data_IF_854706750752
#
_entry.id   IF_854706750752
#
_cell.length_a   1.000
_cell.length_b   1.000
_cell.length_c   1.000
_cell.angle_alpha   90.00
_cell.angle_beta   90.00
_cell.angle_gamma   90.00
#
_symmetry.space_group_name_H-M   'P 1'
#
loop_
_entity.id
_entity.type
_entity.pdbx_description
1 polymer ?
2 branched ?
3 non-polymer ?
4 non-polymer ?
5 water ?
#
# COMPACT_ATOMS: atom_id res chain seq x y z
N UNK A 26 -17.58 -5.71 13.46
CA UNK A 26 -16.13 -5.57 13.28
C UNK A 26 -15.72 -4.18 12.86
N UNK A 27 -14.45 -4.04 12.48
CA UNK A 27 -13.90 -2.73 12.20
C UNK A 27 -14.64 -2.02 11.07
N UNK A 28 -14.93 -2.73 9.98
CA UNK A 28 -15.58 -2.12 8.86
C UNK A 28 -16.93 -1.46 9.23
N UNK A 29 -17.64 -2.07 10.17
CA UNK A 29 -18.95 -1.60 10.55
C UNK A 29 -18.80 -0.42 11.51
N UNK A 30 -17.87 -0.54 12.44
CA UNK A 30 -17.60 0.58 13.34
C UNK A 30 -17.25 1.86 12.63
N UNK A 31 -16.44 1.71 11.57
CA UNK A 31 -15.94 2.85 10.79
C UNK A 31 -16.74 3.13 9.54
N UNK A 32 -17.91 2.56 9.44
CA UNK A 32 -18.70 2.72 8.23
C UNK A 32 -18.90 4.15 7.79
N UNK A 33 -19.20 5.02 8.74
CA UNK A 33 -19.49 6.42 8.43
C UNK A 33 -18.24 7.25 8.20
N UNK A 34 -17.07 6.64 8.33
CA UNK A 34 -15.80 7.33 8.22
C UNK A 34 -15.08 6.97 6.94
N UNK A 35 -14.76 5.70 6.76
CA UNK A 35 -13.93 5.27 5.60
C UNK A 35 -13.93 3.77 5.54
N UNK A 36 -13.55 3.25 4.37
CA UNK A 36 -13.36 1.83 4.20
C UNK A 36 -12.22 1.33 5.09
N UNK A 37 -12.31 0.08 5.52
CA UNK A 37 -11.28 -0.59 6.30
C UNK A 37 -10.84 -1.79 5.45
N UNK A 38 -9.57 -1.81 5.05
CA UNK A 38 -9.08 -2.78 4.09
C UNK A 38 -7.91 -3.63 4.60
N UNK A 39 -7.61 -4.67 3.85
CA UNK A 39 -6.43 -5.49 4.13
C UNK A 39 -5.82 -5.95 2.84
N UNK A 40 -4.50 -5.99 2.82
CA UNK A 40 -3.74 -6.66 1.73
C UNK A 40 -3.80 -8.15 1.93
N UNK A 41 -4.11 -8.89 0.87
CA UNK A 41 -4.22 -10.34 0.94
C UNK A 41 -3.19 -11.03 0.09
N UNK A 42 -2.44 -11.94 0.67
CA UNK A 42 -1.52 -12.76 -0.08
C UNK A 42 -2.30 -13.83 -0.87
N UNK A 43 -1.58 -14.56 -1.70
CA UNK A 43 -2.23 -15.54 -2.60
C UNK A 43 -2.87 -16.70 -1.86
N UNK A 44 -2.30 -17.09 -0.72
CA UNK A 44 -2.88 -18.18 0.04
C UNK A 44 -4.20 -17.80 0.62
N UNK A 45 -4.28 -16.59 1.17
CA UNK A 45 -5.55 -16.12 1.71
C UNK A 45 -6.60 -15.96 0.61
N UNK A 46 -6.20 -15.30 -0.48
CA UNK A 46 -7.14 -15.02 -1.55
C UNK A 46 -7.65 -16.27 -2.25
N UNK A 47 -6.99 -17.43 -2.05
CA UNK A 47 -7.50 -18.68 -2.59
C UNK A 47 -8.86 -19.11 -2.04
N UNK A 48 -9.24 -18.61 -0.86
CA UNK A 48 -10.49 -19.01 -0.22
C UNK A 48 -10.42 -20.29 0.58
N UNK A 49 -9.24 -20.90 0.66
CA UNK A 49 -9.13 -22.20 1.32
C UNK A 49 -9.11 -22.11 2.83
N UNK A 50 -8.86 -20.91 3.38
CA UNK A 50 -8.72 -20.76 4.83
C UNK A 50 -10.03 -20.25 5.42
N UNK A 51 -10.84 -21.16 5.97
CA UNK A 51 -12.17 -20.81 6.45
C UNK A 51 -12.10 -19.77 7.55
N UNK A 52 -11.09 -19.88 8.41
CA UNK A 52 -11.03 -18.98 9.55
C UNK A 52 -10.77 -17.56 9.07
N UNK A 53 -9.88 -17.41 8.09
CA UNK A 53 -9.67 -16.07 7.52
C UNK A 53 -10.83 -15.59 6.68
N UNK A 54 -11.52 -16.49 6.00
CA UNK A 54 -12.69 -16.05 5.22
C UNK A 54 -13.68 -15.40 6.15
N UNK A 55 -13.87 -16.01 7.31
CA UNK A 55 -14.81 -15.54 8.31
C UNK A 55 -14.36 -14.19 8.85
N UNK A 56 -13.10 -14.12 9.25
CA UNK A 56 -12.50 -12.91 9.81
C UNK A 56 -12.59 -11.74 8.82
N UNK A 57 -12.17 -11.99 7.58
CA UNK A 57 -12.16 -10.93 6.60
C UNK A 57 -13.55 -10.41 6.32
N UNK A 58 -14.52 -11.30 6.19
CA UNK A 58 -15.89 -10.86 5.92
C UNK A 58 -16.47 -10.00 7.04
N UNK A 59 -16.06 -10.29 8.27
CA UNK A 59 -16.49 -9.55 9.44
C UNK A 59 -15.81 -8.19 9.55
N UNK A 60 -14.52 -8.15 9.24
CA UNK A 60 -13.68 -7.00 9.61
C UNK A 60 -13.44 -5.98 8.51
N UNK A 61 -13.33 -6.42 7.25
CA UNK A 61 -12.83 -5.58 6.17
C UNK A 61 -13.84 -5.45 5.06
N UNK A 62 -13.94 -4.26 4.48
CA UNK A 62 -14.78 -4.05 3.31
C UNK A 62 -14.02 -3.61 2.07
N UNK A 63 -12.68 -3.69 2.15
CA UNK A 63 -11.77 -3.44 1.03
C UNK A 63 -10.59 -4.41 1.11
N UNK A 64 -10.08 -4.80 -0.05
CA UNK A 64 -8.86 -5.62 -0.15
C UNK A 64 -7.95 -5.15 -1.27
N UNK A 65 -6.67 -5.48 -1.13
CA UNK A 65 -5.60 -5.13 -2.08
C UNK A 65 -4.79 -6.40 -2.25
N UNK A 66 -4.35 -6.76 -3.46
CA UNK A 66 -3.51 -7.93 -3.63
C UNK A 66 -2.10 -7.62 -3.21
N UNK A 67 -1.54 -8.42 -2.30
CA UNK A 67 -0.23 -8.07 -1.76
C UNK A 67 0.89 -8.12 -2.79
N UNK A 68 0.81 -9.11 -3.69
CA UNK A 68 1.85 -9.29 -4.73
C UNK A 68 1.39 -9.70 -6.13
N UNK A 69 0.21 -10.31 -6.25
CA UNK A 69 -0.07 -11.08 -7.46
C UNK A 69 -0.33 -10.25 -8.68
N UNK A 70 -0.59 -8.97 -8.52
CA UNK A 70 -0.81 -8.09 -9.71
C UNK A 70 0.41 -7.25 -10.06
N UNK A 71 1.54 -7.45 -9.36
CA UNK A 71 2.78 -6.79 -9.70
C UNK A 71 3.34 -7.39 -10.99
N UNK A 72 3.90 -6.52 -11.82
CA UNK A 72 4.33 -6.90 -13.19
C UNK A 72 5.18 -8.17 -13.18
N UNK A 73 6.23 -8.19 -12.34
CA UNK A 73 7.18 -9.30 -12.32
C UNK A 73 6.67 -10.57 -11.66
N UNK A 74 5.50 -10.50 -11.04
CA UNK A 74 4.89 -11.65 -10.39
C UNK A 74 3.83 -12.25 -11.32
N UNK A 75 3.03 -11.37 -11.91
CA UNK A 75 2.01 -11.76 -12.89
C UNK A 75 2.56 -12.28 -14.21
N UNK A 76 3.70 -11.76 -14.61
CA UNK A 76 4.31 -12.05 -15.91
C UNK A 76 5.72 -12.59 -15.69
N UNK A 77 6.17 -13.42 -16.61
CA UNK A 77 7.53 -13.93 -16.60
C UNK A 77 8.46 -12.99 -17.39
N UNK A 78 9.75 -13.31 -17.44
CA UNK A 78 10.71 -12.40 -18.05
C UNK A 78 10.56 -12.26 -19.56
N UNK A 79 9.81 -13.20 -20.13
CA UNK A 79 9.43 -13.15 -21.55
C UNK A 79 8.12 -12.48 -21.81
N UNK A 80 7.52 -11.91 -20.79
CA UNK A 80 6.28 -11.18 -20.91
C UNK A 80 5.05 -12.04 -20.90
N UNK A 81 5.21 -13.33 -20.62
CA UNK A 81 4.07 -14.25 -20.66
C UNK A 81 3.27 -14.12 -19.35
N UNK A 82 1.95 -14.24 -19.45
CA UNK A 82 1.05 -13.93 -18.35
C UNK A 82 0.49 -15.22 -17.73
N UNK A 83 0.34 -15.22 -16.42
CA UNK A 83 -0.29 -16.33 -15.74
C UNK A 83 -1.26 -15.74 -14.73
N UNK A 84 -2.56 -15.87 -15.01
CA UNK A 84 -3.62 -15.19 -14.29
C UNK A 84 -4.14 -15.89 -13.04
N UNK A 85 -3.58 -17.04 -12.68
CA UNK A 85 -4.20 -17.86 -11.62
C UNK A 85 -4.47 -17.09 -10.33
N UNK A 86 -3.43 -16.44 -9.80
CA UNK A 86 -3.58 -15.80 -8.50
C UNK A 86 -4.34 -14.49 -8.60
N UNK A 87 -4.12 -13.75 -9.67
CA UNK A 87 -4.82 -12.48 -9.83
C UNK A 87 -6.30 -12.73 -9.99
N UNK A 88 -6.64 -13.71 -10.81
CA UNK A 88 -8.05 -14.07 -10.95
C UNK A 88 -8.67 -14.53 -9.63
N UNK A 89 -7.92 -15.28 -8.85
CA UNK A 89 -8.44 -15.79 -7.57
C UNK A 89 -8.73 -14.62 -6.64
N UNK A 90 -7.85 -13.62 -6.65
CA UNK A 90 -8.04 -12.44 -5.82
C UNK A 90 -9.35 -11.72 -6.17
N UNK A 91 -9.57 -11.52 -7.47
CA UNK A 91 -10.72 -10.79 -7.93
C UNK A 91 -11.99 -11.62 -7.66
N UNK A 92 -11.89 -12.94 -7.79
CA UNK A 92 -13.02 -13.82 -7.45
C UNK A 92 -13.36 -13.74 -5.97
N UNK A 93 -12.34 -13.65 -5.13
CA UNK A 93 -12.55 -13.57 -3.67
C UNK A 93 -13.26 -12.26 -3.35
N UNK A 94 -12.80 -11.13 -3.91
CA UNK A 94 -13.48 -9.87 -3.63
C UNK A 94 -14.91 -9.84 -4.17
N UNK A 95 -15.13 -10.46 -5.33
CA UNK A 95 -16.48 -10.54 -5.89
C UNK A 95 -17.35 -11.40 -5.01
N UNK A 96 -16.81 -12.50 -4.54
CA UNK A 96 -17.58 -13.43 -3.72
C UNK A 96 -18.08 -12.76 -2.45
N UNK A 97 -17.21 -11.95 -1.84
CA UNK A 97 -17.51 -11.30 -0.55
C UNK A 97 -17.97 -9.86 -0.67
N UNK A 98 -18.21 -9.41 -1.89
CA UNK A 98 -18.61 -8.04 -2.20
C UNK A 98 -17.73 -7.00 -1.52
N UNK A 99 -16.43 -7.17 -1.76
CA UNK A 99 -15.41 -6.27 -1.19
C UNK A 99 -14.94 -5.28 -2.25
N UNK A 100 -14.73 -4.05 -1.83
CA UNK A 100 -14.05 -3.05 -2.61
C UNK A 100 -12.62 -3.52 -2.90
N UNK A 101 -12.18 -3.41 -4.15
CA UNK A 101 -10.90 -3.99 -4.56
C UNK A 101 -10.02 -2.92 -5.19
N UNK A 102 -8.78 -2.90 -4.72
CA UNK A 102 -7.76 -1.98 -5.21
C UNK A 102 -6.70 -2.74 -5.98
N UNK A 103 -6.53 -2.42 -7.24
CA UNK A 103 -5.46 -3.00 -8.00
C UNK A 103 -4.10 -2.44 -7.54
N UNK A 104 -3.10 -3.30 -7.44
CA UNK A 104 -1.77 -2.90 -6.98
C UNK A 104 -0.75 -3.71 -7.75
N UNK A 105 0.13 -3.10 -8.56
CA UNK A 105 0.21 -1.70 -8.98
C UNK A 105 0.67 -1.72 -10.42
N UNK A 106 0.24 -0.75 -11.22
CA UNK A 106 0.51 -0.85 -12.67
C UNK A 106 1.97 -0.57 -12.99
N UNK A 107 2.48 0.56 -12.50
CA UNK A 107 3.81 1.04 -12.89
C UNK A 107 4.63 1.33 -11.62
N UNK A 108 5.67 0.53 -11.44
CA UNK A 108 6.52 0.59 -10.25
C UNK A 108 7.89 0.05 -10.61
N UNK A 109 8.92 0.54 -9.90
CA UNK A 109 10.29 0.10 -10.19
C UNK A 109 10.72 -1.20 -9.53
N UNK A 110 9.90 -1.73 -8.62
CA UNK A 110 10.26 -2.92 -7.86
C UNK A 110 9.42 -4.12 -8.33
N UNK A 111 9.94 -5.33 -8.13
CA UNK A 111 9.24 -6.55 -8.52
C UNK A 111 8.79 -6.50 -10.00
N UNK A 112 9.74 -6.14 -10.83
CA UNK A 112 9.57 -6.08 -12.30
C UNK A 112 10.88 -6.48 -12.94
N UNK A 113 10.78 -7.32 -13.96
CA UNK A 113 11.98 -7.89 -14.60
C UNK A 113 12.79 -6.83 -15.27
N UNK A 114 14.11 -6.94 -15.15
CA UNK A 114 14.99 -6.01 -15.84
C UNK A 114 14.79 -6.05 -17.36
N UNK A 115 14.33 -7.22 -17.84
CA UNK A 115 14.03 -7.44 -19.27
C UNK A 115 13.01 -6.49 -19.83
N UNK A 116 12.20 -5.87 -18.97
CA UNK A 116 11.25 -4.90 -19.44
C UNK A 116 12.00 -3.68 -20.00
N UNK A 117 13.14 -3.35 -19.39
CA UNK A 117 13.84 -2.10 -19.68
C UNK A 117 15.12 -2.26 -20.48
N UNK A 118 15.70 -3.45 -20.43
CA UNK A 118 17.07 -3.64 -20.88
C UNK A 118 17.18 -4.78 -21.87
N UNK A 119 18.07 -4.60 -22.83
CA UNK A 119 18.54 -5.71 -23.62
C UNK A 119 19.39 -6.60 -22.76
N UNK A 120 19.62 -7.82 -23.22
CA UNK A 120 20.42 -8.78 -22.48
C UNK A 120 21.84 -8.28 -22.19
N UNK A 121 22.34 -7.38 -23.03
CA UNK A 121 23.68 -6.79 -22.85
C UNK A 121 23.69 -5.67 -21.82
N UNK A 122 22.53 -5.32 -21.26
CA UNK A 122 22.45 -4.31 -20.23
C UNK A 122 21.99 -2.96 -20.73
N UNK A 123 22.02 -2.73 -22.05
CA UNK A 123 21.66 -1.44 -22.64
C UNK A 123 20.14 -1.24 -22.54
N UNK A 124 19.74 0.02 -22.40
CA UNK A 124 18.33 0.34 -22.31
C UNK A 124 17.67 0.32 -23.68
N UNK A 125 16.43 -0.13 -23.72
CA UNK A 125 15.59 0.05 -24.90
C UNK A 125 15.12 1.49 -25.05
N UNK A 126 14.61 1.84 -26.23
CA UNK A 126 14.14 3.19 -26.49
C UNK A 126 12.90 3.54 -25.68
N UNK A 127 12.67 4.83 -25.55
CA UNK A 127 11.44 5.32 -24.96
C UNK A 127 10.22 4.77 -25.69
N UNK A 128 10.26 4.76 -27.01
CA UNK A 128 9.12 4.25 -27.79
C UNK A 128 8.86 2.79 -27.53
N UNK A 129 9.90 1.99 -27.39
CA UNK A 129 9.73 0.56 -27.15
C UNK A 129 9.17 0.30 -25.76
N UNK A 130 9.63 1.07 -24.78
CA UNK A 130 9.08 0.95 -23.44
C UNK A 130 7.64 1.46 -23.38
N UNK A 131 7.36 2.55 -24.06
CA UNK A 131 5.98 3.03 -24.11
C UNK A 131 5.05 1.90 -24.61
N UNK A 132 5.47 1.18 -25.65
CA UNK A 132 4.64 0.12 -26.20
C UNK A 132 4.38 -0.95 -25.16
N UNK A 133 5.41 -1.27 -24.38
CA UNK A 133 5.26 -2.26 -23.35
C UNK A 133 4.30 -1.75 -22.27
N UNK A 134 4.41 -0.47 -21.88
CA UNK A 134 3.48 0.05 -20.87
C UNK A 134 2.06 -0.01 -21.37
N UNK A 135 1.85 0.35 -22.64
CA UNK A 135 0.52 0.37 -23.23
C UNK A 135 -0.05 -1.03 -23.18
N UNK A 136 0.72 -2.02 -23.58
CA UNK A 136 0.25 -3.40 -23.59
C UNK A 136 -0.09 -3.85 -22.16
N UNK A 137 0.79 -3.52 -21.24
CA UNK A 137 0.59 -4.00 -19.86
C UNK A 137 -0.68 -3.40 -19.23
N UNK A 138 -0.82 -2.09 -19.34
CA UNK A 138 -1.98 -1.45 -18.73
C UNK A 138 -3.28 -1.84 -19.43
N UNK A 139 -3.26 -1.82 -20.77
CA UNK A 139 -4.44 -2.18 -21.51
C UNK A 139 -4.90 -3.59 -21.14
N UNK A 140 -3.99 -4.56 -21.04
CA UNK A 140 -4.32 -5.92 -20.69
C UNK A 140 -4.80 -6.06 -19.25
N UNK A 141 -4.01 -5.56 -18.31
CA UNK A 141 -4.27 -5.79 -16.88
C UNK A 141 -5.45 -4.96 -16.39
N UNK A 142 -5.40 -3.65 -16.61
CA UNK A 142 -6.56 -2.82 -16.22
C UNK A 142 -7.77 -3.20 -17.05
N UNK A 143 -7.56 -3.67 -18.28
CA UNK A 143 -8.73 -4.04 -19.08
C UNK A 143 -9.44 -5.28 -18.59
N UNK A 144 -8.67 -6.27 -18.16
CA UNK A 144 -9.21 -7.55 -17.69
C UNK A 144 -10.18 -7.34 -16.57
N UNK A 145 -9.84 -6.43 -15.67
CA UNK A 145 -10.62 -6.23 -14.48
C UNK A 145 -11.41 -4.92 -14.47
N UNK A 146 -11.57 -4.32 -15.63
CA UNK A 146 -12.37 -3.11 -15.77
C UNK A 146 -13.73 -3.33 -15.15
N UNK A 147 -14.10 -2.42 -14.26
CA UNK A 147 -15.38 -2.49 -13.56
C UNK A 147 -15.44 -3.40 -12.37
N UNK A 148 -14.45 -4.26 -12.25
CA UNK A 148 -14.35 -5.16 -11.08
C UNK A 148 -13.51 -4.54 -9.97
N UNK A 149 -12.37 -3.97 -10.34
CA UNK A 149 -11.55 -3.23 -9.39
C UNK A 149 -12.03 -1.80 -9.36
N UNK A 150 -12.32 -1.30 -8.18
CA UNK A 150 -12.79 0.06 -8.04
C UNK A 150 -11.72 1.13 -8.18
N UNK A 151 -10.49 0.74 -7.82
CA UNK A 151 -9.41 1.68 -7.80
C UNK A 151 -8.14 0.99 -8.23
N UNK A 152 -7.17 1.79 -8.66
CA UNK A 152 -5.82 1.33 -9.03
C UNK A 152 -4.77 2.22 -8.43
N UNK A 153 -3.72 1.60 -7.84
CA UNK A 153 -2.44 2.26 -7.66
C UNK A 153 -1.78 2.24 -9.04
N UNK A 154 -1.85 3.36 -9.75
CA UNK A 154 -1.36 3.41 -11.10
C UNK A 154 0.15 3.53 -11.10
N UNK A 155 0.69 4.47 -10.31
CA UNK A 155 2.13 4.61 -10.12
C UNK A 155 2.45 4.57 -8.62
N UNK A 156 3.48 3.79 -8.27
CA UNK A 156 3.93 3.56 -6.87
C UNK A 156 5.37 4.10 -6.75
N UNK A 157 5.61 4.92 -5.75
CA UNK A 157 6.98 5.22 -5.28
C UNK A 157 7.89 5.90 -6.31
N UNK A 158 7.42 7.01 -6.89
CA UNK A 158 8.18 7.72 -7.94
C UNK A 158 9.12 8.79 -7.43
N UNK A 159 8.99 9.15 -6.16
CA UNK A 159 9.85 10.19 -5.58
C UNK A 159 10.91 9.50 -4.81
N UNK A 160 12.17 9.89 -5.04
CA UNK A 160 13.24 9.25 -4.34
C UNK A 160 13.36 9.74 -2.91
N UNK A 161 14.09 8.99 -2.11
CA UNK A 161 14.24 9.40 -0.73
C UNK A 161 15.15 10.61 -0.54
N UNK A 162 15.96 10.91 -1.56
CA UNK A 162 16.72 12.17 -1.64
C UNK A 162 15.90 13.35 -2.12
N UNK A 163 14.59 13.13 -2.26
CA UNK A 163 13.63 14.14 -2.68
C UNK A 163 13.69 14.54 -4.16
N UNK A 164 14.54 13.92 -4.95
CA UNK A 164 14.48 14.11 -6.40
C UNK A 164 13.60 12.98 -6.94
N UNK A 165 13.25 13.07 -8.21
CA UNK A 165 12.54 11.93 -8.84
C UNK A 165 13.39 10.70 -8.69
N UNK A 166 12.75 9.58 -8.37
CA UNK A 166 13.45 8.33 -8.18
C UNK A 166 14.13 7.94 -9.47
N UNK A 167 15.39 7.53 -9.34
CA UNK A 167 16.24 7.26 -10.47
C UNK A 167 16.06 5.80 -10.93
N UNK A 168 14.81 5.46 -11.25
CA UNK A 168 14.48 4.12 -11.75
C UNK A 168 14.67 4.02 -13.25
N UNK A 169 14.60 2.79 -13.76
CA UNK A 169 14.65 2.62 -15.23
C UNK A 169 13.50 3.34 -15.91
N UNK A 170 12.31 3.26 -15.30
CA UNK A 170 11.16 4.00 -15.84
C UNK A 170 11.50 5.47 -16.10
N UNK A 171 12.08 6.09 -15.10
CA UNK A 171 12.31 7.53 -15.13
C UNK A 171 13.48 7.86 -16.06
N UNK A 172 14.52 7.06 -15.98
CA UNK A 172 15.70 7.29 -16.83
C UNK A 172 15.37 7.18 -18.32
N UNK A 173 14.54 6.22 -18.69
CA UNK A 173 14.14 6.09 -20.09
C UNK A 173 13.08 7.08 -20.53
N UNK A 174 12.05 7.31 -19.69
CA UNK A 174 10.86 8.04 -20.15
C UNK A 174 10.69 9.44 -19.64
N UNK A 175 11.38 9.76 -18.56
CA UNK A 175 11.15 11.01 -17.84
C UNK A 175 9.81 10.95 -17.12
N UNK A 176 9.27 12.11 -16.77
CA UNK A 176 8.00 12.14 -16.08
C UNK A 176 6.84 11.68 -16.93
N UNK A 177 7.05 11.50 -18.24
CA UNK A 177 6.04 10.92 -19.08
C UNK A 177 5.71 9.51 -18.61
N UNK A 178 6.59 8.84 -17.89
CA UNK A 178 6.24 7.49 -17.43
C UNK A 178 5.02 7.58 -16.53
N UNK A 179 4.93 8.65 -15.75
CA UNK A 179 3.80 8.81 -14.82
C UNK A 179 2.61 9.33 -15.56
N UNK A 180 2.78 10.42 -16.30
CA UNK A 180 1.68 11.00 -17.07
C UNK A 180 0.98 9.97 -17.96
N UNK A 181 1.78 9.18 -18.66
CA UNK A 181 1.22 8.24 -19.62
C UNK A 181 0.54 7.08 -18.92
N UNK A 182 1.09 6.65 -17.76
CA UNK A 182 0.47 5.55 -17.02
C UNK A 182 -0.96 5.91 -16.58
N UNK A 183 -1.14 7.10 -16.02
CA UNK A 183 -2.47 7.55 -15.60
C UNK A 183 -3.39 7.74 -16.80
N UNK A 184 -2.87 8.34 -17.90
CA UNK A 184 -3.69 8.54 -19.08
C UNK A 184 -4.21 7.22 -19.63
N UNK A 185 -3.31 6.25 -19.76
CA UNK A 185 -3.69 4.95 -20.23
C UNK A 185 -4.69 4.27 -19.31
N UNK A 186 -4.41 4.26 -18.01
CA UNK A 186 -5.32 3.60 -17.08
C UNK A 186 -6.73 4.22 -17.18
N UNK A 187 -6.78 5.54 -17.32
CA UNK A 187 -8.06 6.22 -17.39
C UNK A 187 -8.79 5.93 -18.70
N UNK A 188 -8.05 5.72 -19.79
CA UNK A 188 -8.66 5.28 -21.06
C UNK A 188 -9.22 3.86 -21.01
N UNK A 189 -8.51 3.00 -20.30
CA UNK A 189 -8.85 1.58 -20.23
C UNK A 189 -10.05 1.32 -19.30
N UNK A 190 -10.02 1.96 -18.11
CA UNK A 190 -11.16 1.91 -17.19
C UNK A 190 -11.48 3.27 -16.67
N UNK A 191 -12.31 4.01 -17.41
CA UNK A 191 -12.69 5.39 -17.05
C UNK A 191 -13.37 5.54 -15.70
N UNK A 192 -13.91 4.44 -15.18
CA UNK A 192 -14.61 4.45 -13.89
C UNK A 192 -13.69 4.18 -12.71
N UNK A 193 -12.46 3.75 -12.96
CA UNK A 193 -11.56 3.44 -11.83
C UNK A 193 -11.10 4.72 -11.14
N UNK A 194 -10.91 4.62 -9.82
CA UNK A 194 -10.38 5.70 -9.02
C UNK A 194 -8.85 5.50 -9.05
N UNK A 195 -8.14 6.41 -9.68
CA UNK A 195 -6.73 6.27 -10.00
C UNK A 195 -5.92 6.99 -8.92
N UNK A 196 -4.90 6.30 -8.40
CA UNK A 196 -4.14 6.77 -7.26
C UNK A 196 -2.65 6.74 -7.56
N UNK A 197 -1.98 7.75 -7.01
CA UNK A 197 -0.54 7.73 -6.84
C UNK A 197 -0.29 7.28 -5.39
N UNK A 198 0.68 6.39 -5.16
CA UNK A 198 0.91 5.81 -3.84
C UNK A 198 2.39 5.93 -3.47
N UNK A 199 2.71 6.28 -2.22
CA UNK A 199 4.14 6.36 -1.82
C UNK A 199 4.27 6.24 -0.31
N UNK A 200 5.50 5.95 0.12
CA UNK A 200 5.88 5.85 1.55
C UNK A 200 6.73 7.06 1.92
N UNK A 201 6.73 7.35 3.22
CA UNK A 201 7.46 8.46 3.82
C UNK A 201 6.94 9.82 3.40
N UNK A 202 5.79 9.89 2.71
CA UNK A 202 5.21 11.16 2.34
C UNK A 202 4.39 11.73 3.49
N UNK A 203 4.40 11.03 4.64
CA UNK A 203 3.94 11.51 5.95
C UNK A 203 4.89 12.55 6.50
N UNK A 204 6.09 12.63 5.89
CA UNK A 204 7.22 13.35 6.47
C UNK A 204 7.55 14.61 5.71
N UNK A 205 8.01 15.64 6.43
CA UNK A 205 8.40 16.87 5.77
C UNK A 205 9.59 16.59 4.86
N UNK A 206 9.60 17.24 3.70
CA UNK A 206 10.59 16.99 2.67
C UNK A 206 9.95 16.25 1.53
N UNK A 207 9.67 14.97 1.75
CA UNK A 207 9.08 14.15 0.71
C UNK A 207 7.63 14.53 0.43
N UNK A 208 6.92 15.00 1.47
CA UNK A 208 5.56 15.49 1.30
C UNK A 208 5.57 16.59 0.27
N UNK A 209 6.47 17.56 0.44
CA UNK A 209 6.44 18.74 -0.40
C UNK A 209 6.89 18.41 -1.81
N UNK A 210 7.88 17.54 -1.94
CA UNK A 210 8.33 17.10 -3.27
C UNK A 210 7.21 16.37 -4.03
N UNK A 211 6.43 15.58 -3.30
CA UNK A 211 5.28 14.88 -3.90
C UNK A 211 4.16 15.83 -4.30
N UNK A 212 3.83 16.79 -3.43
CA UNK A 212 2.88 17.82 -3.78
C UNK A 212 3.26 18.55 -5.07
N UNK A 213 4.52 18.93 -5.18
CA UNK A 213 4.95 19.70 -6.35
C UNK A 213 4.83 18.87 -7.63
N UNK A 214 5.30 17.63 -7.57
CA UNK A 214 5.16 16.72 -8.72
C UNK A 214 3.72 16.53 -9.17
N UNK A 215 2.83 16.25 -8.21
CA UNK A 215 1.45 16.00 -8.56
C UNK A 215 0.85 17.28 -9.12
N UNK A 216 1.16 18.42 -8.48
CA UNK A 216 0.64 19.70 -8.95
C UNK A 216 0.93 19.93 -10.43
N UNK A 217 2.16 19.65 -10.79
CA UNK A 217 2.65 19.90 -12.13
C UNK A 217 2.08 18.89 -13.13
N UNK A 218 1.76 17.69 -12.68
CA UNK A 218 1.11 16.73 -13.58
C UNK A 218 -0.37 17.05 -13.74
N UNK A 219 -1.02 17.48 -12.66
CA UNK A 219 -2.41 17.92 -12.73
C UNK A 219 -2.56 19.08 -13.71
N UNK A 220 -1.57 19.96 -13.70
CA UNK A 220 -1.58 21.13 -14.59
C UNK A 220 -1.61 20.63 -16.04
N UNK A 221 -0.76 19.64 -16.33
CA UNK A 221 -0.71 19.03 -17.67
C UNK A 221 -1.98 18.28 -18.05
N UNK A 222 -2.89 18.11 -17.10
CA UNK A 222 -4.19 17.46 -17.35
C UNK A 222 -4.21 16.00 -16.99
N UNK A 223 -3.26 15.53 -16.18
CA UNK A 223 -3.22 14.10 -15.82
C UNK A 223 -4.44 13.72 -15.02
N UNK A 224 -5.14 12.63 -15.38
CA UNK A 224 -6.28 12.17 -14.59
C UNK A 224 -5.71 11.51 -13.35
N UNK A 225 -6.16 11.95 -12.20
CA UNK A 225 -5.73 11.38 -10.92
C UNK A 225 -6.79 11.75 -9.94
N UNK A 226 -7.23 10.77 -9.14
CA UNK A 226 -8.34 10.97 -8.25
C UNK A 226 -7.98 10.89 -6.78
N UNK A 227 -6.93 10.12 -6.49
CA UNK A 227 -6.58 9.80 -5.13
C UNK A 227 -5.09 9.79 -4.88
N UNK A 228 -4.76 9.94 -3.60
CA UNK A 228 -3.38 9.96 -3.13
C UNK A 228 -3.26 8.96 -2.01
N UNK A 229 -2.39 7.95 -2.20
CA UNK A 229 -2.15 6.92 -1.19
C UNK A 229 -0.94 7.20 -0.37
N UNK A 230 -1.14 7.32 0.95
CA UNK A 230 -0.05 7.39 1.89
C UNK A 230 0.10 5.98 2.40
N UNK A 231 1.26 5.37 2.23
CA UNK A 231 1.38 3.97 2.60
C UNK A 231 1.19 3.74 4.10
N UNK A 232 1.81 4.56 4.93
CA UNK A 232 1.63 4.39 6.38
C UNK A 232 2.38 3.21 6.98
N UNK A 233 3.59 2.97 6.49
CA UNK A 233 4.50 2.04 7.15
C UNK A 233 5.16 2.86 8.26
N UNK A 234 4.55 2.76 9.43
CA UNK A 234 4.94 3.58 10.58
C UNK A 234 5.80 2.82 11.54
N UNK A 235 6.57 3.59 12.30
CA UNK A 235 7.32 3.09 13.44
C UNK A 235 6.46 3.22 14.68
N UNK A 236 6.83 2.48 15.72
CA UNK A 236 6.09 2.55 16.97
C UNK A 236 6.14 3.95 17.57
N UNK A 237 7.22 4.69 17.31
CA UNK A 237 7.35 6.07 17.80
C UNK A 237 7.18 7.11 16.71
N UNK A 238 7.83 6.93 15.57
CA UNK A 238 7.91 7.95 14.53
C UNK A 238 7.26 7.43 13.27
N UNK A 239 6.76 8.31 12.41
CA UNK A 239 6.69 9.75 12.60
C UNK A 239 5.59 10.19 13.52
N UNK A 240 5.67 11.42 14.02
CA UNK A 240 4.61 11.91 14.87
C UNK A 240 3.30 12.20 14.15
N UNK A 241 2.22 12.12 14.92
CA UNK A 241 0.88 12.42 14.41
C UNK A 241 0.87 13.77 13.70
N UNK A 242 1.56 14.79 14.22
CA UNK A 242 1.50 16.10 13.60
C UNK A 242 2.03 16.11 12.19
N UNK A 243 3.03 15.29 11.86
CA UNK A 243 3.57 15.27 10.49
C UNK A 243 2.55 14.59 9.58
N UNK A 244 1.96 13.50 10.07
CA UNK A 244 0.98 12.77 9.25
C UNK A 244 -0.19 13.71 8.92
N UNK A 245 -0.60 14.48 9.93
CA UNK A 245 -1.72 15.43 9.78
C UNK A 245 -1.39 16.44 8.68
N UNK A 246 -0.19 17.00 8.67
CA UNK A 246 0.17 17.95 7.61
C UNK A 246 0.01 17.32 6.23
N UNK A 247 0.33 16.05 6.10
CA UNK A 247 0.25 15.40 4.79
C UNK A 247 -1.20 15.18 4.39
N UNK A 248 -2.04 14.77 5.34
CA UNK A 248 -3.46 14.56 5.02
C UNK A 248 -4.00 15.87 4.46
N UNK A 249 -3.68 16.97 5.15
CA UNK A 249 -4.23 18.25 4.78
C UNK A 249 -3.67 18.74 3.45
N UNK A 250 -2.36 18.59 3.23
CA UNK A 250 -1.73 19.03 2.00
C UNK A 250 -2.24 18.29 0.76
N UNK A 251 -2.36 16.96 0.88
CA UNK A 251 -2.80 16.19 -0.29
C UNK A 251 -4.28 16.40 -0.57
N UNK A 252 -5.09 16.60 0.45
CA UNK A 252 -6.48 16.91 0.21
C UNK A 252 -6.65 18.23 -0.51
N UNK A 253 -5.77 19.18 -0.25
CA UNK A 253 -5.80 20.48 -0.92
C UNK A 253 -5.56 20.40 -2.42
N UNK A 254 -4.96 19.30 -2.88
CA UNK A 254 -4.77 19.05 -4.32
C UNK A 254 -6.04 18.58 -5.00
N UNK A 255 -7.12 18.47 -4.23
CA UNK A 255 -8.42 18.00 -4.73
C UNK A 255 -8.45 16.50 -4.96
N UNK A 256 -7.67 15.82 -4.11
CA UNK A 256 -7.55 14.36 -4.18
C UNK A 256 -8.09 13.73 -2.92
N UNK A 257 -8.72 12.57 -3.07
CA UNK A 257 -9.10 11.76 -1.93
C UNK A 257 -7.84 11.13 -1.36
N UNK A 258 -7.74 11.13 -0.05
CA UNK A 258 -6.60 10.54 0.66
C UNK A 258 -6.93 9.13 1.13
N UNK A 259 -6.02 8.20 0.84
CA UNK A 259 -6.15 6.83 1.29
C UNK A 259 -4.90 6.50 2.10
N UNK A 260 -5.07 5.74 3.19
CA UNK A 260 -3.92 5.12 3.88
C UNK A 260 -3.91 3.68 3.42
N UNK A 261 -2.84 3.24 2.78
CA UNK A 261 -2.91 2.08 1.90
C UNK A 261 -2.24 0.84 2.38
N UNK A 262 -1.26 1.00 3.29
CA UNK A 262 -0.36 -0.08 3.60
C UNK A 262 0.02 -0.02 5.07
N UNK A 263 -0.95 0.17 5.95
CA UNK A 263 -0.68 0.46 7.35
C UNK A 263 -0.06 -0.72 8.06
N UNK A 264 0.97 -0.42 8.84
CA UNK A 264 1.51 -1.35 9.79
C UNK A 264 2.39 -0.53 10.75
N UNK A 265 2.69 -1.11 11.91
CA UNK A 265 3.55 -0.44 12.91
C UNK A 265 4.68 -1.38 13.28
N UNK A 266 5.89 -0.97 12.95
CA UNK A 266 7.10 -1.75 13.21
C UNK A 266 7.50 -1.54 14.66
N UNK A 267 7.46 -2.62 15.46
CA UNK A 267 7.77 -2.53 16.89
C UNK A 267 9.22 -2.98 17.21
N UNK A 268 10.03 -3.26 16.19
CA UNK A 268 11.38 -3.86 16.43
C UNK A 268 12.46 -2.84 16.27
N UNK A 269 13.61 -3.06 16.92
CA UNK A 269 14.74 -2.14 16.80
C UNK A 269 15.02 -1.72 15.38
N UNK A 270 15.16 -0.42 15.18
CA UNK A 270 15.23 0.17 13.85
C UNK A 270 16.66 0.19 13.35
N UNK A 271 16.80 -0.04 12.05
CA UNK A 271 18.10 0.09 11.41
C UNK A 271 18.16 1.33 10.52
N UNK A 272 17.11 2.14 10.53
CA UNK A 272 17.01 3.28 9.61
C UNK A 272 17.84 4.50 10.02
N UNK A 273 18.43 4.48 11.21
CA UNK A 273 19.10 5.66 11.77
C UNK A 273 20.29 5.30 12.62
N UNK A 278 27.29 -0.62 11.16
CA UNK A 278 27.32 0.44 10.16
C UNK A 278 26.36 0.16 8.99
N UNK A 279 26.32 1.08 8.04
CA UNK A 279 25.27 1.13 7.01
C UNK A 279 25.14 -0.15 6.14
N UNK A 280 26.18 -0.97 6.10
CA UNK A 280 26.19 -2.14 5.21
C UNK A 280 26.01 -3.46 5.94
N UNK A 281 26.12 -3.46 7.26
CA UNK A 281 25.75 -4.64 8.04
C UNK A 281 24.44 -4.43 8.76
N UNK A 282 23.87 -3.23 8.66
CA UNK A 282 22.64 -2.93 9.39
C UNK A 282 21.47 -3.83 8.99
N UNK A 283 21.53 -4.46 7.83
CA UNK A 283 20.46 -5.35 7.39
C UNK A 283 20.70 -6.82 7.70
N UNK A 284 21.81 -7.12 8.38
CA UNK A 284 22.10 -8.51 8.72
C UNK A 284 21.34 -8.88 9.99
N UNK A 285 20.96 -10.14 10.07
CA UNK A 285 20.33 -10.62 11.28
C UNK A 285 21.28 -10.61 12.47
N UNK A 286 20.85 -9.97 13.56
CA UNK A 286 21.53 -10.05 14.86
C UNK A 286 20.45 -10.26 15.94
N UNK A 287 20.71 -11.15 16.89
CA UNK A 287 19.70 -11.47 17.92
C UNK A 287 19.19 -10.27 18.71
N UNK A 288 20.07 -9.32 19.02
CA UNK A 288 19.69 -8.09 19.72
C UNK A 288 18.70 -7.22 18.94
N UNK A 289 18.63 -7.42 17.64
CA UNK A 289 17.68 -6.65 16.81
C UNK A 289 16.37 -7.39 16.67
N UNK A 290 16.26 -8.55 17.29
CA UNK A 290 15.07 -9.42 17.23
C UNK A 290 14.69 -9.88 18.66
N UNK A 291 14.27 -8.94 19.50
CA UNK A 291 14.17 -9.21 20.93
C UNK A 291 12.89 -9.88 21.44
N UNK A 292 11.91 -10.05 20.58
CA UNK A 292 10.61 -10.57 20.97
C UNK A 292 10.25 -11.90 20.31
N UNK A 293 11.21 -12.79 20.08
CA UNK A 293 10.87 -14.08 19.49
C UNK A 293 9.96 -14.94 20.37
N UNK A 294 9.99 -14.68 21.68
CA UNK A 294 9.16 -15.50 22.59
C UNK A 294 7.78 -14.95 22.83
N UNK A 295 7.52 -13.76 22.27
CA UNK A 295 6.24 -13.07 22.47
C UNK A 295 6.47 -11.57 22.65
N UNK A 296 5.43 -10.78 22.36
CA UNK A 296 5.51 -9.34 22.59
C UNK A 296 4.98 -9.08 24.00
N UNK A 297 5.80 -8.51 24.87
CA UNK A 297 5.33 -8.31 26.25
C UNK A 297 4.20 -7.33 26.34
N UNK A 298 3.36 -7.48 27.36
CA UNK A 298 2.20 -6.63 27.52
C UNK A 298 2.52 -5.15 27.46
N UNK A 299 3.64 -4.73 28.02
CA UNK A 299 3.96 -3.30 28.01
C UNK A 299 4.10 -2.81 26.56
N UNK A 300 4.67 -3.65 25.67
CA UNK A 300 4.74 -3.27 24.26
C UNK A 300 3.42 -3.40 23.54
N UNK A 301 2.60 -4.34 23.94
CA UNK A 301 1.23 -4.41 23.44
C UNK A 301 0.52 -3.11 23.74
N UNK A 302 0.70 -2.59 24.95
CA UNK A 302 0.08 -1.32 25.32
C UNK A 302 0.58 -0.17 24.45
N UNK A 303 1.88 -0.10 24.25
CA UNK A 303 2.46 0.97 23.44
C UNK A 303 1.91 0.90 22.02
N UNK A 304 1.84 -0.31 21.50
CA UNK A 304 1.34 -0.55 20.12
C UNK A 304 -0.11 -0.13 20.05
N UNK A 305 -0.89 -0.45 21.07
CA UNK A 305 -2.32 -0.09 21.09
C UNK A 305 -2.49 1.43 21.12
N UNK A 306 -1.65 2.11 21.90
CA UNK A 306 -1.75 3.54 22.01
C UNK A 306 -1.35 4.21 20.70
N UNK A 307 -0.33 3.68 20.05
CA UNK A 307 0.10 4.20 18.78
C UNK A 307 -1.01 4.11 17.72
N UNK A 308 -1.64 2.92 17.60
CA UNK A 308 -2.75 2.78 16.65
C UNK A 308 -3.92 3.67 17.05
N UNK A 309 -4.19 3.79 18.35
CA UNK A 309 -5.27 4.66 18.78
C UNK A 309 -5.01 6.11 18.39
N UNK A 310 -3.79 6.59 18.59
CA UNK A 310 -3.43 7.96 18.21
C UNK A 310 -3.68 8.13 16.70
N UNK A 311 -3.27 7.15 15.94
CA UNK A 311 -3.40 7.24 14.48
C UNK A 311 -4.85 7.31 14.08
N UNK A 312 -5.66 6.42 14.61
CA UNK A 312 -7.07 6.40 14.20
C UNK A 312 -7.86 7.59 14.74
N UNK A 313 -7.41 8.18 15.84
CA UNK A 313 -8.03 9.43 16.27
C UNK A 313 -7.86 10.50 15.22
N UNK A 314 -6.63 10.57 14.69
CA UNK A 314 -6.31 11.50 13.60
C UNK A 314 -7.17 11.25 12.38
N UNK A 315 -7.33 9.97 12.03
CA UNK A 315 -8.07 9.62 10.84
C UNK A 315 -9.51 10.00 11.01
N UNK A 316 -10.05 9.77 12.20
CA UNK A 316 -11.42 10.13 12.46
C UNK A 316 -11.58 11.65 12.31
N UNK A 317 -10.62 12.39 12.85
CA UNK A 317 -10.63 13.84 12.80
C UNK A 317 -10.76 14.34 11.37
N UNK A 318 -10.04 13.65 10.46
CA UNK A 318 -10.01 14.04 9.06
C UNK A 318 -10.77 13.07 8.16
N UNK A 319 -11.83 12.46 8.70
CA UNK A 319 -12.62 11.49 7.95
C UNK A 319 -13.20 12.11 6.67
N UNK A 320 -13.43 13.41 6.68
CA UNK A 320 -13.97 14.09 5.49
C UNK A 320 -12.99 14.02 4.30
N UNK A 321 -11.71 13.84 4.58
CA UNK A 321 -10.68 13.85 3.53
C UNK A 321 -10.21 12.45 3.12
N UNK A 322 -10.57 11.45 3.93
CA UNK A 322 -10.00 10.10 3.86
C UNK A 322 -11.04 9.09 3.39
N UNK A 323 -10.71 8.33 2.35
CA UNK A 323 -11.64 7.35 1.79
C UNK A 323 -11.45 5.94 2.40
N UNK A 324 -10.25 5.64 2.92
CA UNK A 324 -9.86 4.25 3.17
C UNK A 324 -8.67 4.19 4.08
N UNK A 325 -8.67 3.19 4.98
CA UNK A 325 -7.50 2.77 5.73
C UNK A 325 -7.33 1.27 5.55
N UNK A 326 -6.28 0.90 4.78
CA UNK A 326 -5.93 -0.48 4.48
C UNK A 326 -4.66 -0.86 5.24
N UNK A 327 -4.73 -2.00 5.92
CA UNK A 327 -3.60 -2.59 6.63
C UNK A 327 -2.81 -3.50 5.68
N UNK A 328 -1.50 -3.50 5.80
CA UNK A 328 -0.66 -4.32 4.88
C UNK A 328 -0.53 -5.76 5.42
N UNK A 329 -1.66 -6.44 5.45
CA UNK A 329 -1.78 -7.79 5.98
C UNK A 329 -2.96 -7.87 6.95
N UNK A 330 -3.33 -9.10 7.31
CA UNK A 330 -4.39 -9.34 8.28
C UNK A 330 -3.81 -9.66 9.64
N UNK A 331 -2.98 -10.70 9.70
CA UNK A 331 -2.42 -11.14 10.97
C UNK A 331 -0.89 -11.12 10.95
N UNK A 332 -0.32 -11.02 12.15
CA UNK A 332 1.11 -10.85 12.32
C UNK A 332 1.94 -11.98 11.69
N UNK A 333 1.37 -13.18 11.59
CA UNK A 333 2.12 -14.28 11.00
C UNK A 333 2.43 -14.08 9.53
N UNK A 334 1.70 -13.21 8.87
CA UNK A 334 1.87 -13.01 7.43
C UNK A 334 2.29 -11.59 7.09
N UNK A 335 2.95 -10.87 8.01
CA UNK A 335 3.41 -9.53 7.73
C UNK A 335 4.80 -9.52 7.06
N UNK A 336 4.96 -8.70 6.03
CA UNK A 336 6.23 -8.53 5.37
C UNK A 336 7.32 -7.99 6.31
N UNK A 337 6.93 -7.37 7.42
CA UNK A 337 7.91 -6.80 8.31
C UNK A 337 8.63 -7.87 9.10
N UNK A 338 8.14 -9.11 9.08
CA UNK A 338 8.92 -10.22 9.67
C UNK A 338 10.18 -10.46 8.88
N UNK A 339 10.16 -10.16 7.59
CA UNK A 339 11.34 -10.35 6.74
C UNK A 339 12.00 -9.13 6.14
N UNK A 340 11.46 -7.94 6.43
CA UNK A 340 11.99 -6.70 5.96
C UNK A 340 12.00 -5.68 7.08
N UNK A 341 13.09 -4.94 7.30
CA UNK A 341 14.27 -4.96 6.43
C UNK A 341 15.30 -6.02 6.77
N UNK A 342 15.05 -6.82 7.81
CA UNK A 342 15.96 -7.87 8.22
C UNK A 342 15.23 -9.18 8.11
N UNK A 343 15.81 -10.14 7.37
CA UNK A 343 15.15 -11.42 7.21
C UNK A 343 15.02 -12.17 8.53
N UNK A 344 13.89 -12.83 8.70
CA UNK A 344 13.72 -13.79 9.75
C UNK A 344 13.42 -13.26 11.14
N UNK A 345 12.95 -12.02 11.24
CA UNK A 345 12.58 -11.48 12.54
C UNK A 345 11.16 -11.84 12.94
N UNK A 346 10.83 -11.58 14.21
CA UNK A 346 9.47 -11.80 14.71
C UNK A 346 8.89 -10.46 15.06
N UNK A 347 8.12 -9.91 14.11
CA UNK A 347 7.52 -8.59 14.32
C UNK A 347 6.04 -8.75 14.69
N UNK A 348 5.39 -7.65 15.11
CA UNK A 348 4.02 -7.66 15.62
C UNK A 348 3.22 -6.42 15.10
N UNK A 349 3.09 -6.26 13.78
CA UNK A 349 2.69 -4.97 13.23
C UNK A 349 1.24 -4.67 13.01
N UNK A 350 0.40 -5.69 13.15
CA UNK A 350 -0.97 -5.63 12.67
C UNK A 350 -1.99 -5.78 13.83
N UNK A 351 -3.27 -5.89 13.50
CA UNK A 351 -4.32 -5.90 14.55
C UNK A 351 -4.66 -7.26 15.07
N UNK A 352 -4.21 -8.32 14.37
CA UNK A 352 -4.49 -9.72 14.74
C UNK A 352 -3.19 -10.46 14.91
N UNK A 353 -3.14 -11.27 15.97
CA UNK A 353 -1.95 -12.01 16.29
C UNK A 353 -1.80 -13.27 15.46
N UNK A 354 -0.74 -14.02 15.72
CA UNK A 354 -0.44 -15.24 14.96
C UNK A 354 -1.44 -16.37 15.13
N UNK A 355 -2.35 -16.27 16.10
CA UNK A 355 -3.49 -17.19 16.21
C UNK A 355 -4.79 -16.58 15.70
N UNK A 356 -4.68 -15.46 15.00
CA UNK A 356 -5.81 -14.70 14.47
C UNK A 356 -6.68 -14.03 15.51
N UNK A 357 -6.19 -13.92 16.76
CA UNK A 357 -6.95 -13.25 17.81
C UNK A 357 -6.68 -11.73 17.78
N UNK A 358 -7.71 -10.93 18.02
CA UNK A 358 -7.52 -9.51 18.07
C UNK A 358 -6.57 -9.10 19.20
N UNK A 359 -5.69 -8.18 18.86
CA UNK A 359 -4.74 -7.60 19.79
C UNK A 359 -5.36 -6.39 20.51
N UNK A 360 -4.71 -5.96 21.58
CA UNK A 360 -5.25 -4.82 22.32
C UNK A 360 -5.54 -3.63 21.42
N UNK A 361 -4.67 -3.39 20.44
CA UNK A 361 -4.88 -2.30 19.48
C UNK A 361 -6.25 -2.34 18.78
N UNK A 362 -6.70 -3.54 18.41
CA UNK A 362 -8.02 -3.73 17.79
C UNK A 362 -9.13 -3.15 18.67
N UNK A 363 -9.12 -3.49 19.95
CA UNK A 363 -10.15 -3.04 20.86
C UNK A 363 -10.13 -1.52 21.08
N UNK A 364 -8.94 -0.91 21.10
CA UNK A 364 -8.85 0.54 21.19
C UNK A 364 -9.49 1.17 19.97
N UNK A 365 -9.31 0.58 18.80
CA UNK A 365 -9.90 1.12 17.59
C UNK A 365 -11.40 1.03 17.63
N UNK A 366 -11.94 -0.09 18.09
CA UNK A 366 -13.39 -0.21 18.21
C UNK A 366 -13.95 0.81 19.20
N UNK A 367 -13.30 0.97 20.34
CA UNK A 367 -13.78 1.87 21.39
C UNK A 367 -13.85 3.32 20.93
N UNK A 368 -12.96 3.75 20.04
CA UNK A 368 -13.01 5.12 19.52
C UNK A 368 -14.35 5.42 18.87
N UNK A 369 -14.92 4.42 18.22
CA UNK A 369 -16.22 4.59 17.56
C UNK A 369 -17.37 4.26 18.48
N UNK A 370 -17.23 3.25 19.32
CA UNK A 370 -18.36 2.80 20.16
C UNK A 370 -18.76 3.89 21.10
N UNK A 371 -17.76 4.62 21.58
CA UNK A 371 -17.97 5.67 22.56
C UNK A 371 -17.93 7.08 21.99
N UNK A 372 -17.97 7.22 20.67
CA UNK A 372 -17.95 8.54 20.03
C UNK A 372 -19.16 9.36 20.49
N UNK A 373 -18.96 10.67 20.66
CA UNK A 373 -20.03 11.58 21.05
C UNK A 373 -20.54 12.44 19.87
N UNK A 374 -21.82 12.30 19.57
CA UNK A 374 -22.53 13.22 18.64
C UNK A 374 -23.92 13.63 19.16
N UNK A 375 -24.59 14.56 18.48
CA UNK A 375 -25.89 15.04 18.96
C UNK A 375 -27.04 14.14 18.49
X LIG B 1 4.92 -1.04 -0.09
X LIG B 1 4.60 -1.58 -1.48
X LIG B 1 4.13 -3.00 -1.37
X LIG B 1 5.17 -3.80 -0.62
X LIG B 1 5.38 -3.19 0.78
X LIG B 1 3.76 -0.85 0.67
X LIG B 1 3.64 -0.72 -2.08
X LIG B 1 3.93 -3.61 -2.65
X LIG B 1 4.72 -5.13 -0.52
X LIG B 1 5.83 -1.86 0.60
X LIG B 2 5.79 -6.07 -0.31
X LIG B 2 5.15 -7.37 0.09
X LIG B 2 6.16 -8.49 0.15
X LIG B 2 7.09 -8.48 -1.07
X LIG B 2 7.60 -7.11 -1.36
X LIG B 2 4.35 -7.27 1.28
X LIG B 2 5.49 -9.74 0.31
X LIG B 2 8.18 -9.37 -0.84
X LIG B 2 6.51 -6.22 -1.48
X LIG B 3 8.61 -13.37 2.17
X LIG B 3 7.80 -13.71 1.04
X LIG B 3 6.68 -12.68 0.85
X LIG B 3 7.12 -11.34 1.05
X LIG B 3 5.54 -12.88 1.83
X LIG B 3 4.65 -13.90 1.36
X LIG B 3 4.87 -11.52 1.85
X LIG B 3 4.49 -11.04 3.16
X LIG B 3 5.92 -10.58 1.29
X LIG C 1 1.35 -13.21 -2.39
X LIG D 1 -17.96 -6.32 -8.66
#
# INVERSE_FOLDING_TARGET
MLTSAGIAMGQASKLAAATKAAEQTGLKSAYKDNFLIGAALNATIASGADERLNTLIAKEFNSITPENCMKWGVLRDAQGQWNWKDADAFVAFGTKHNLHMVGHTLVWHSQIHDEVFKNADGSYISKAALQKKMEEHITTLAGRYKGKLAAWDVVNEAVGDDLKMRDSHWYKIMGDDFIYNAFTLANEVDPKAHLMYNDYNIERTGKREATVEMIERLQKRGMPIHGLGIQGHLGIDTPPIAEIEKSIIAFAKLGLRVHFTSLDVDVLPSVWELPVAEVSTRFEYKPERDPYTKGLPQEMQDKLAKRYEDLFKLFIKHSDKIDRATFWGVSDDASWLNGFPIPGRTNYPLLFDRKLQPKDAYFRLLDLKRLEHHHHHH
XYS C1 C2 C3 C4 C5 O1 O2 O3 O4 O5
XYP C1 C2 C3 C4 C5 O2 O3 O4 O5
AHR O5 C5 C4 O4 C3 O3 C2 O2 C1
CL CL
MG MG
#
